data_IF_632336946036
#
_entry.id   IF_632336946036
#
_cell.length_a   1.000
_cell.length_b   1.000
_cell.length_c   1.000
_cell.angle_alpha   90.00
_cell.angle_beta   90.00
_cell.angle_gamma   90.00
#
_symmetry.space_group_name_H-M   'P 1'
#
loop_
_entity.id
_entity.type
_entity.pdbx_description
1 polymer ?
#
# COMPACT_ATOMS: atom_id res chain seq x y z
N UNK A 1 16.68 14.17 2.40
CA UNK A 1 15.69 13.39 3.02
C UNK A 1 15.77 12.18 2.76
N UNK A 2 15.81 11.35 3.99
CA UNK A 2 15.84 9.69 4.37
C UNK A 2 15.17 9.30 3.81
N UNK A 3 15.66 7.42 2.80
CA UNK A 3 14.91 7.12 2.06
C UNK A 3 13.70 6.46 2.92
N UNK A 4 13.68 5.93 3.86
CA UNK A 4 12.81 5.35 4.72
C UNK A 4 11.30 6.50 4.92
N UNK A 5 11.51 7.83 5.35
CA UNK A 5 10.07 8.66 5.01
C UNK A 5 9.75 8.61 3.71
N UNK A 6 10.55 8.26 2.80
CA UNK A 6 9.96 7.83 1.56
C UNK A 6 8.58 6.88 1.06
N UNK A 7 9.31 5.69 1.87
CA UNK A 7 8.33 4.66 1.69
C UNK A 7 6.94 5.11 3.05
N UNK A 8 7.37 5.69 4.06
CA UNK A 8 6.39 5.13 5.07
C UNK A 8 5.34 6.34 4.41
N UNK A 9 5.97 7.30 3.54
CA UNK A 9 4.66 8.25 2.77
C UNK A 9 4.06 7.57 1.91
N UNK A 10 4.96 6.89 0.99
CA UNK A 10 3.98 6.22 0.25
C UNK A 10 2.81 5.19 0.49
N UNK A 11 3.06 4.44 1.80
CA UNK A 11 2.20 3.65 2.68
C UNK A 11 1.28 4.25 3.18
N UNK A 12 1.00 5.59 3.53
CA UNK A 12 0.21 6.28 4.26
C UNK A 12 -0.48 6.74 3.27
N UNK A 13 0.08 7.50 1.98
CA UNK A 13 -0.46 7.94 0.82
C UNK A 13 -1.36 6.97 0.27
N UNK A 14 -1.55 5.76 0.27
CA UNK A 14 -1.89 4.65 -0.17
C UNK A 14 -3.44 4.08 0.62
N UNK A 15 -2.99 4.03 2.16
CA UNK A 15 -3.80 3.61 2.91
C UNK A 15 -5.36 5.42 3.08
N UNK A 16 -4.74 6.68 2.93
CA UNK A 16 -5.24 7.81 2.54
C UNK A 16 -6.51 7.77 1.36
N UNK A 17 -5.91 6.76 0.33
CA UNK A 17 -6.56 6.94 -1.40
C UNK A 17 -7.24 5.72 -0.98
N UNK A 18 -7.34 4.43 -0.43
CA UNK A 18 -8.23 3.47 0.25
C UNK A 18 -9.33 4.14 0.73
N UNK A 19 -9.17 5.06 1.37
CA UNK A 19 -10.23 5.81 2.72
C UNK A 19 -10.81 6.68 1.74
N UNK A 20 -10.19 7.23 0.77
CA UNK A 20 -10.79 8.04 0.21
C UNK A 20 -12.00 7.32 -1.00
N UNK A 21 -11.23 5.93 -2.01
CA UNK A 21 -12.07 5.47 -2.70
C UNK A 21 -13.19 4.38 -1.70
N UNK A 22 -13.34 4.20 -0.53
CA UNK A 22 -14.48 3.74 -0.48
C UNK A 22 -15.13 4.61 0.54
N UNK A 23 -14.76 5.77 0.48
CA UNK A 23 -15.71 6.87 0.84
C UNK A 23 -16.29 7.71 -0.16
N UNK A 24 -15.89 7.31 -1.27
CA UNK A 24 -16.47 7.88 -2.89
C UNK A 24 -17.78 6.66 -3.36
N UNK A 25 -16.98 5.19 -3.00
CA UNK A 25 -18.04 4.05 -3.00
C UNK A 25 -19.51 4.30 -2.43
N UNK A 26 -19.17 4.24 -0.93
CA UNK A 26 -20.57 4.70 -0.33
C UNK A 26 -21.35 5.83 -0.79
N UNK A 27 -20.70 7.21 -0.92
CA UNK A 27 -21.12 8.30 -1.56
C UNK A 27 -22.26 8.25 -2.58
N UNK A 28 -21.36 7.28 -3.56
CA UNK A 28 -22.23 6.66 -4.38
C UNK A 28 -23.53 5.62 -4.82
N UNK A 29 -23.68 4.97 -3.47
CA UNK A 29 -24.71 4.30 -2.84
C UNK A 29 -25.80 5.40 -2.28
N UNK A 30 -25.67 6.50 -1.77
CA UNK A 30 -26.32 7.42 -1.56
C UNK A 30 -27.10 8.62 -2.22
N UNK A 31 -26.00 8.95 -2.88
CA UNK A 31 -26.28 9.76 -4.36
C UNK A 31 -27.66 9.57 -5.38
N UNK A 32 -28.55 9.91 -5.76
CA UNK A 32 -29.05 9.20 -6.47
C UNK A 32 -29.16 9.49 -7.71
N UNK A 33 -29.53 8.99 -8.82
CA UNK A 33 -30.50 7.75 -8.73
C UNK A 33 -30.21 6.26 -8.24
N UNK A 34 -30.36 6.42 -6.98
CA UNK A 34 -30.35 5.05 -5.56
C UNK A 34 -30.88 3.54 -6.62
N UNK A 35 -29.80 2.88 -6.54
CA UNK A 35 -29.87 1.15 -6.89
C UNK A 35 -28.86 1.14 -8.12
N UNK A 36 -28.47 2.29 -8.68
CA UNK A 36 -27.58 1.91 -9.92
C UNK A 36 -25.71 2.45 -9.26
N UNK A 37 -25.18 1.74 -9.03
CA UNK A 37 -23.63 2.53 -9.01
C UNK A 37 -23.24 2.46 -10.59
N UNK A 38 -22.85 3.64 -10.96
CA UNK A 38 -21.99 4.20 -11.71
C UNK A 38 -21.13 3.69 -11.77
N UNK A 39 -20.98 2.90 -13.19
CA UNK A 39 -19.57 2.40 -13.98
C UNK A 39 -18.43 3.17 -13.49
N UNK A 40 -18.35 4.68 -13.99
CA UNK A 40 -16.80 5.71 -13.92
C UNK A 40 -17.07 5.74 -12.12
N UNK A 41 -17.89 5.06 -11.20
CA UNK A 41 -17.48 4.79 -9.39
C UNK A 41 -16.38 3.75 -9.25
N UNK A 42 -16.92 2.47 -9.76
CA UNK A 42 -16.70 1.37 -9.66
C UNK A 42 -15.23 1.16 -10.33
N UNK A 43 -14.95 2.03 -12.13
CA UNK A 43 -13.57 1.90 -12.36
C UNK A 43 -12.80 2.49 -11.51
N UNK A 44 -13.15 3.79 -11.79
CA UNK A 44 -11.86 5.07 -10.10
C UNK A 44 -11.63 3.89 -8.75
N UNK A 45 -12.69 3.46 -8.18
CA UNK A 45 -12.38 2.62 -7.11
C UNK A 45 -11.10 1.14 -7.70
N UNK A 46 -11.59 0.58 -8.46
CA UNK A 46 -10.73 -0.58 -9.21
C UNK A 46 -9.24 0.15 -9.04
N UNK A 47 -9.23 1.21 -9.51
CA UNK A 47 -7.76 2.23 -10.13
C UNK A 47 -7.36 2.53 -8.66
N UNK A 48 -8.19 2.77 -7.61
CA UNK A 48 -7.66 2.86 -6.34
C UNK A 48 -7.13 1.40 -5.75
N UNK A 49 -7.75 0.69 -5.44
CA UNK A 49 -7.24 -0.80 -5.44
C UNK A 49 -6.67 -1.44 -5.83
N UNK A 50 -5.78 -1.17 -6.84
CA UNK A 50 -4.53 -1.05 -8.20
C UNK A 50 -3.61 -0.86 -7.20
N UNK A 51 -3.45 0.76 -7.56
CA UNK A 51 -2.92 1.53 -6.89
C UNK A 51 -2.28 1.46 -5.63
N UNK A 52 -3.38 0.82 -4.54
CA UNK A 52 -2.77 1.02 -3.11
C UNK A 52 -2.23 -0.36 -3.23
N UNK A 53 -2.56 -2.02 -3.95
CA UNK A 53 -2.10 -2.74 -3.99
C UNK A 53 -0.50 -2.85 -4.77
N UNK A 54 -0.18 -2.13 -5.52
CA UNK A 54 1.00 -2.05 -6.04
C UNK A 54 1.76 -1.36 -4.92
N UNK A 55 1.51 -0.47 -4.44
CA UNK A 55 2.21 0.12 -2.97
C UNK A 55 2.81 -0.91 -2.17
N UNK A 56 1.49 -1.53 -1.59
CA UNK A 56 1.80 -2.66 -0.21
C UNK A 56 2.41 -3.62 -1.16
N UNK A 57 1.95 -4.01 -2.01
CA UNK A 57 3.10 -5.30 -2.57
C UNK A 57 4.72 -4.85 -2.61
N UNK A 58 4.99 -3.65 -3.27
CA UNK A 58 6.53 -3.40 -2.99
C UNK A 58 6.98 -3.45 -1.99
N UNK A 59 5.84 -2.59 -0.65
CA UNK A 59 6.78 -2.23 0.60
C UNK A 59 6.56 -3.97 1.26
N UNK A 60 5.80 -4.71 1.27
CA UNK A 60 6.17 -5.90 1.83
C UNK A 60 7.23 -6.63 1.41
N UNK A 61 7.64 -6.85 -0.03
CA UNK A 61 8.99 -7.51 -0.73
C UNK A 61 9.86 -6.69 0.10
N UNK A 62 9.68 -5.41 -0.25
CA UNK A 62 11.02 -4.88 0.69
C UNK A 62 11.53 -5.20 1.88
N UNK A 63 10.47 -5.07 2.70
CA UNK A 63 10.95 -5.59 4.22
C UNK A 63 10.97 -6.69 4.16
N UNK A 64 10.55 -7.79 3.23
CA UNK A 64 11.04 -9.06 4.01
C UNK A 64 12.30 -9.68 3.52
N UNK A 65 12.59 -8.51 2.23
CA UNK A 65 13.98 -9.07 1.42
C UNK A 65 15.62 -8.36 2.64
N UNK A 66 14.99 -6.97 2.82
CA UNK A 66 15.78 -6.17 3.92
C UNK A 66 16.34 -7.15 5.57
N UNK A 67 15.10 -7.79 5.86
CA UNK A 67 14.90 -8.45 6.96
C UNK A 67 15.97 -10.01 6.60
N UNK A 68 15.28 -10.43 5.45
CA UNK A 68 16.83 -11.50 5.32
C UNK A 68 17.99 -11.40 4.75
N UNK A 69 18.52 -9.90 4.23
CA UNK A 69 19.92 -9.32 4.54
C UNK A 69 20.19 -8.67 5.47
N UNK A 70 19.70 -8.60 6.14
CA UNK A 70 19.77 -8.57 7.93
C UNK A 70 20.03 -9.69 8.47
N UNK A 71 19.60 -10.35 8.41
CA UNK A 71 20.03 -11.91 8.98
C UNK A 71 20.98 -12.26 8.74
N UNK A 72 21.72 -12.47 7.13
CA UNK A 72 22.79 -13.00 6.61
C UNK A 72 23.70 -11.87 7.34
N UNK A 73 23.76 -11.06 7.21
CA UNK A 73 24.76 -10.03 7.73
C UNK A 73 25.31 -10.40 9.09
N UNK A 74 24.24 -10.09 9.92
CA UNK A 74 24.14 -10.96 11.83
C UNK A 74 24.97 -12.42 11.58
N UNK A 75 24.55 -13.23 10.86
CA UNK A 75 25.26 -14.44 10.90
C UNK A 75 26.61 -13.97 10.50
N UNK A 76 27.26 -13.56 9.63
CA UNK A 76 28.38 -13.88 9.22
C UNK A 76 29.22 -12.74 10.28
N UNK A 77 28.95 -12.02 10.72
CA UNK A 77 29.23 -11.30 11.96
C UNK A 77 29.59 -12.05 13.28
N UNK A 78 28.72 -12.93 13.71
CA UNK A 78 28.32 -13.93 14.53
C UNK A 78 29.80 -14.95 14.70
N UNK A 79 29.88 -15.35 12.89
CA UNK A 79 31.04 -16.06 12.54
C UNK A 79 32.50 -15.62 12.82
N UNK A 80 32.65 -14.31 12.54
CA UNK A 80 33.78 -13.78 12.65
C UNK A 80 34.68 -13.22 13.72
N UNK A 81 33.95 -13.38 15.02
CA UNK A 81 34.95 -13.07 16.52
C UNK A 81 35.77 -14.44 16.76
N UNK A 82 35.62 -15.77 16.36
CA UNK A 82 36.16 -16.73 16.38
C UNK A 82 37.59 -17.47 16.26
#
# INVERSE_FOLDING_TARGET
MTKETRTDIQIYSAIAMLMAGVGLATAGFIVPPTGEISDSVLLFFAQCLVYAGSIFGVSIYIHTKFAELKSEIDAKEEGGEQ
#
